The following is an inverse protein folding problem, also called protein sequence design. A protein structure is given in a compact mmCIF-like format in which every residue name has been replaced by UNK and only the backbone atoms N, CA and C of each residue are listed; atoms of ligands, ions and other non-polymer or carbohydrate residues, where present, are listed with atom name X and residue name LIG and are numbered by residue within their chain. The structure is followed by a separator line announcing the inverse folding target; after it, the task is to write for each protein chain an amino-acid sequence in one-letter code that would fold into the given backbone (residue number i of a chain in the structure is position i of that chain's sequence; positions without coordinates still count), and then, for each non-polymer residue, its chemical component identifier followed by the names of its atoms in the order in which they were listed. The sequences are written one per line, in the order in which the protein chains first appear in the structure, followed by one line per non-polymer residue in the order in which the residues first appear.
data_IF_100850186896
#
_entry.id   IF_100850186896
#
_cell.length_a   1.000
_cell.length_b   1.000
_cell.length_c   1.000
_cell.angle_alpha   90.00
_cell.angle_beta   90.00
_cell.angle_gamma   90.00
#
_symmetry.space_group_name_H-M   'P 1'
#
loop_
_entity.id
_entity.type
_entity.pdbx_description
1 polymer ?
#
# COMPACT_ATOMS: atom_id res chain seq x y z
N UNK A 1 -26.30 4.73 8.56
CA UNK A 1 -25.55 5.15 7.58
C UNK A 1 -24.83 6.53 7.66
N UNK A 2 -23.57 6.13 7.71
CA UNK A 2 -22.27 6.83 7.13
C UNK A 2 -21.32 5.90 6.41
N UNK A 3 -21.15 5.91 5.46
CA UNK A 3 -19.73 5.31 4.55
C UNK A 3 -19.59 5.99 3.60
N UNK A 4 -20.30 6.58 2.83
CA UNK A 4 -20.20 6.93 1.05
C UNK A 4 -19.18 8.02 0.87
N UNK A 5 -19.13 8.99 1.75
CA UNK A 5 -17.61 10.23 1.34
C UNK A 5 -16.40 9.86 1.82
N UNK A 6 -16.57 9.30 2.91
CA UNK A 6 -15.08 8.81 3.43
C UNK A 6 -14.04 7.25 2.43
N UNK A 7 -15.03 6.62 1.72
CA UNK A 7 -14.10 5.51 0.80
C UNK A 7 -13.84 6.38 -0.32
N UNK A 8 -14.60 7.07 -1.06
CA UNK A 8 -14.41 8.55 -2.49
C UNK A 8 -12.81 8.67 -2.43
N UNK A 9 -13.08 9.50 -1.26
CA UNK A 9 -11.56 10.10 -0.97
C UNK A 9 -10.54 9.51 -0.95
N UNK A 10 -10.58 8.46 0.17
CA UNK A 10 -9.44 7.54 0.36
C UNK A 10 -9.15 6.65 -0.71
N UNK A 11 -9.65 6.21 -1.80
CA UNK A 11 -9.31 5.62 -3.09
C UNK A 11 -8.77 6.87 -4.17
N UNK A 12 -9.11 8.46 -3.90
CA UNK A 12 -8.39 9.48 -4.70
C UNK A 12 -6.78 9.33 -4.28
N UNK A 13 -6.96 9.39 -2.90
CA UNK A 13 -5.49 8.78 -2.59
C UNK A 13 -4.94 8.24 -3.13
N UNK A 14 -5.36 6.68 -2.84
CA UNK A 14 -4.36 5.29 -3.18
C UNK A 14 -4.36 6.13 -4.77
N UNK A 15 -5.22 6.72 -5.75
CA UNK A 15 -5.04 6.46 -6.91
C UNK A 15 -3.67 7.95 -7.14
N UNK A 16 -3.79 8.60 -6.84
CA UNK A 16 -3.08 9.57 -6.72
C UNK A 16 -1.42 9.44 -6.36
N UNK A 17 -1.41 8.31 -5.70
CA UNK A 17 0.13 7.71 -4.89
C UNK A 17 0.55 6.79 -5.78
N UNK A 18 -0.80 5.60 -6.55
CA UNK A 18 -0.52 4.58 -7.67
C UNK A 18 -0.03 5.62 -9.36
N UNK A 19 -0.84 6.80 -9.40
CA UNK A 19 -0.45 7.81 -10.99
C UNK A 19 0.38 7.90 -10.01
N UNK A 20 1.25 8.72 -9.22
CA UNK A 20 2.95 8.90 -8.51
C UNK A 20 3.62 8.12 -9.09
N UNK A 21 3.56 7.01 -8.43
CA UNK A 21 4.45 6.25 -9.02
C UNK A 21 4.55 5.35 -10.37
N UNK A 22 4.04 5.27 -10.95
CA UNK A 22 3.82 4.98 -12.19
C UNK A 22 4.11 5.96 -13.23
N UNK A 23 4.29 7.12 -13.00
CA UNK A 23 4.85 8.17 -13.86
C UNK A 23 6.34 8.45 -13.05
N UNK A 24 6.90 7.51 -12.16
CA UNK A 24 8.47 8.38 -11.58
C UNK A 24 9.32 7.15 -12.30
N UNK A 25 9.81 8.27 -13.23
CA UNK A 25 11.02 7.61 -14.00
C UNK A 25 12.01 6.19 -13.64
N UNK A 26 11.98 6.21 -12.27
CA UNK A 26 12.79 5.25 -11.26
C UNK A 26 11.50 4.45 -10.96
N UNK A 27 11.20 3.37 -11.09
CA UNK A 27 10.62 1.96 -10.79
C UNK A 27 10.48 1.83 -9.34
N UNK A 28 12.02 1.67 -8.90
CA UNK A 28 11.82 1.75 -7.47
C UNK A 28 11.57 2.43 -7.19
N UNK A 29 11.68 4.03 -7.11
CA UNK A 29 11.50 5.24 -6.48
C UNK A 29 9.70 5.00 -6.47
N UNK A 30 9.10 4.85 -7.21
CA UNK A 30 7.99 5.44 -7.62
C UNK A 30 7.64 4.32 -6.36
N UNK A 31 7.85 2.77 -6.61
CA UNK A 31 6.94 1.86 -5.54
C UNK A 31 7.73 1.81 -3.84
N UNK A 32 8.58 2.21 -3.80
CA UNK A 32 8.92 2.75 -2.25
C UNK A 32 8.24 3.52 -1.88
N UNK A 33 8.08 5.05 -3.16
CA UNK A 33 7.23 6.66 -2.27
C UNK A 33 5.71 5.97 -2.75
N UNK A 34 5.29 4.73 -3.52
CA UNK A 34 3.71 4.34 -3.35
C UNK A 34 3.37 3.89 -1.70
N UNK A 35 4.24 2.79 -1.62
CA UNK A 35 4.28 2.21 0.09
C UNK A 35 4.53 3.10 1.59
N UNK A 36 5.15 4.06 1.16
CA UNK A 36 5.48 5.28 2.06
C UNK A 36 4.20 5.62 2.11
N UNK A 37 3.92 6.08 1.32
CA UNK A 37 2.17 6.80 1.14
C UNK A 37 1.41 6.12 1.62
N UNK A 38 1.25 5.20 1.32
CA UNK A 38 0.01 3.65 1.76
C UNK A 38 0.27 3.91 3.06
N UNK A 39 1.09 3.46 3.88
CA UNK A 39 1.07 3.51 5.46
C UNK A 39 1.65 4.77 6.33
N UNK A 40 1.57 5.95 5.39
CA UNK A 40 1.43 7.07 6.00
C UNK A 40 0.09 7.57 6.35
N UNK A 41 -1.19 6.99 5.14
CA UNK A 41 -2.21 7.59 5.18
C UNK A 41 -2.78 6.08 6.35
N UNK A 42 -2.15 5.27 6.28
CA UNK A 42 -2.89 4.37 7.48
C UNK A 42 -2.09 4.93 9.33
N UNK A 43 -1.15 5.57 8.93
CA UNK A 43 -0.66 6.05 10.45
C UNK A 43 -1.27 7.16 10.86
N UNK A 44 -1.67 7.80 9.57
CA UNK A 44 -2.86 9.48 9.93
C UNK A 44 -4.32 9.12 10.31
N UNK A 45 -4.69 8.10 9.93
CA UNK A 45 -6.03 7.30 10.40
C UNK A 45 -6.61 6.28 11.14
N UNK A 46 -6.73 6.58 12.29
CA UNK A 46 -6.57 4.82 13.10
C UNK A 46 -7.95 4.10 12.47
N UNK A 47 -8.91 5.04 11.58
CA UNK A 47 -10.23 4.00 11.16
C UNK A 47 -9.57 3.36 10.18
N UNK A 48 -9.65 4.42 9.37
CA UNK A 48 -8.18 3.42 8.19
C UNK A 48 -7.55 2.12 8.43
N UNK A 49 -6.52 1.99 9.46
CA UNK A 49 -5.93 1.18 9.80
C UNK A 49 -6.89 0.32 10.33
N UNK A 50 -8.12 0.43 11.26
CA UNK A 50 -8.28 -0.43 11.69
C UNK A 50 -9.63 -1.68 10.53
N UNK A 51 -9.89 -0.86 9.66
CA UNK A 51 -10.35 -1.25 8.61
C UNK A 51 -9.39 -2.13 7.36
N UNK A 52 -7.65 -1.62 7.51
CA UNK A 52 -7.57 -2.83 6.63
C UNK A 52 -7.00 -4.10 7.85
N UNK A 53 -6.47 -3.38 8.79
CA UNK A 53 -6.55 -4.61 9.95
C UNK A 53 -7.48 -5.76 10.20
N UNK A 54 -8.91 -5.10 9.87
CA UNK A 54 -10.11 -6.29 9.87
C UNK A 54 -10.37 -6.76 8.38
N UNK A 55 -10.05 -6.72 7.43
CA UNK A 55 -10.48 -6.44 6.04
C UNK A 55 -9.04 -6.25 5.44
N UNK A 56 -8.53 -7.28 5.01
CA UNK A 56 -7.05 -7.59 4.05
C UNK A 56 -7.53 -6.76 2.53
N UNK A 57 -6.86 -6.16 2.21
CA UNK A 57 -7.45 -5.29 0.84
C UNK A 57 -7.70 -6.23 -0.30
N UNK A 58 -7.26 -7.77 -0.07
CA UNK A 58 -7.15 -8.73 -0.81
C UNK A 58 -7.96 -9.44 -0.61
N UNK A 59 -8.78 -9.81 0.49
CA UNK A 59 -9.95 -10.42 0.78
C UNK A 59 -11.32 -9.74 0.66
N UNK A 60 -11.32 -8.67 -0.38
CA UNK A 60 -11.81 -7.67 -0.62
C UNK A 60 -12.39 -7.57 -2.20
N UNK A 61 -12.49 -8.77 -2.96
CA UNK A 61 -13.21 -9.30 -4.41
C UNK A 61 -14.99 -9.05 -4.05
N UNK A 62 -15.19 -7.80 -4.39
CA UNK A 62 -16.93 -7.69 -4.86
C UNK A 62 -17.13 -6.21 -5.37
N UNK A 63 -16.96 -5.93 -6.43
CA UNK A 63 -17.53 -5.45 -7.51
C UNK A 63 -17.63 -3.95 -7.06
N UNK A 64 -16.68 -3.28 -7.54
CA UNK A 64 -17.21 -1.20 -7.90
C UNK A 64 -15.91 -0.83 -7.64
N UNK A 65 -15.82 0.18 -6.56
CA UNK A 65 -14.44 0.98 -6.45
C UNK A 65 -13.34 0.43 -5.88
N UNK A 66 -13.44 -0.88 -5.23
CA UNK A 66 -12.08 -1.24 -4.34
C UNK A 66 -11.60 -1.81 -5.50
N UNK A 67 -12.28 -2.38 -6.58
CA UNK A 67 -11.84 -3.45 -8.19
C UNK A 67 -10.90 -2.48 -8.19
N UNK A 68 -11.26 -0.65 -8.27
CA UNK A 68 -10.17 0.01 -9.26
C UNK A 68 -9.02 0.36 -8.35
N UNK A 69 -9.02 0.52 -7.28
CA UNK A 69 -7.64 0.34 -6.18
C UNK A 69 -6.72 -0.89 -6.03
N UNK A 70 -7.90 -1.89 -6.46
CA UNK A 70 -7.08 -2.92 -6.68
C UNK A 70 -6.20 -3.16 -7.93
N UNK A 71 -6.75 -2.67 -8.83
CA UNK A 71 -6.10 -2.47 -9.87
C UNK A 71 -4.74 -1.86 -10.48
N UNK A 72 -4.72 -0.58 -9.58
CA UNK A 72 -3.83 0.31 -9.89
C UNK A 72 -2.52 -0.27 -8.31
N UNK A 73 -3.00 -0.83 -7.30
CA UNK A 73 -1.59 -1.19 -6.41
C UNK A 73 -1.15 -2.53 -7.30
N UNK A 74 -1.86 -3.05 -8.04
CA UNK A 74 -1.09 -4.45 -9.52
C UNK A 74 -0.71 -3.99 -10.33
N UNK A 75 -1.04 -2.54 -11.08
CA UNK A 75 -0.34 -2.00 -12.02
C UNK A 75 0.88 -1.68 -11.38
N UNK A 76 1.00 -0.89 -10.53
CA UNK A 76 2.43 -0.45 -9.67
C UNK A 76 3.15 -1.49 -9.27
N UNK A 77 2.85 -2.74 -8.45
CA UNK A 77 3.76 -4.35 -8.37
C UNK A 77 4.32 -4.64 -9.69
N UNK A 78 3.38 -4.82 -10.83
CA UNK A 78 3.58 -5.29 -12.13
C UNK A 78 4.76 -4.59 -12.73
N UNK A 79 4.41 -3.32 -13.23
CA UNK A 79 5.14 -2.16 -13.14
C UNK A 79 7.09 -2.68 -12.71
N UNK A 80 6.37 -2.71 -11.67
CA UNK A 80 8.23 -1.85 -10.51
C UNK A 80 8.70 -3.97 -11.23
N UNK A 81 8.20 -4.66 -10.78
CA UNK A 81 8.50 -6.47 -11.07
C UNK A 81 8.94 -6.58 -12.44
N UNK A 82 8.04 -6.19 -13.54
CA UNK A 82 8.80 -5.94 -14.93
C UNK A 82 9.95 -5.05 -15.33
N UNK A 83 10.53 -3.99 -14.49
CA UNK A 83 11.47 -3.67 -15.02
C UNK A 83 12.85 -4.16 -14.37
N UNK A 84 12.56 -5.30 -13.23
CA UNK A 84 13.53 -6.27 -13.11
C UNK A 84 13.79 -5.50 -11.36
N UNK A 85 13.77 -4.40 -10.99
CA UNK A 85 13.93 -3.80 -10.09
C UNK A 85 13.72 -4.78 -8.57
N UNK A 86 12.16 -5.31 -8.75
CA UNK A 86 11.67 -5.52 -7.57
C UNK A 86 11.38 -7.46 -7.60
N UNK A 87 11.47 -8.29 -6.81
CA UNK A 87 11.61 -9.67 -6.70
C UNK A 87 10.39 -10.08 -7.39
N UNK A 88 11.15 -11.14 -8.23
CA UNK A 88 10.04 -12.13 -9.25
C UNK A 88 9.20 -12.30 -9.36
N UNK A 89 9.05 -13.07 -7.38
CA UNK A 89 8.17 -14.08 -6.61
C UNK A 89 7.31 -13.19 -5.78
N UNK A 90 7.52 -11.62 -5.38
CA UNK A 90 6.23 -10.54 -4.72
C UNK A 90 5.32 -10.30 -5.65
N UNK A 91 4.10 -10.51 -5.45
CA UNK A 91 2.76 -10.02 -6.53
C UNK A 91 1.52 -9.42 -5.45
N UNK A 92 0.64 -9.47 -5.74
CA UNK A 92 -0.79 -8.16 -5.04
C UNK A 92 -1.14 -8.96 -3.94
N UNK A 93 -1.19 -10.24 -3.89
CA UNK A 93 -1.00 -10.97 -2.40
C UNK A 93 -0.40 -10.66 -1.69
N UNK A 94 0.83 -10.76 -1.67
CA UNK A 94 2.10 -10.23 -0.85
C UNK A 94 1.72 -8.72 -0.57
N UNK A 95 1.44 -8.15 -1.24
CA UNK A 95 1.23 -6.74 -0.89
C UNK A 95 -0.21 -6.70 -0.04
N UNK A 96 -0.98 -7.44 -0.28
CA UNK A 96 -2.31 -7.08 0.70
C UNK A 96 -1.95 -7.63 2.06
N UNK A 97 -1.15 -8.94 2.28
CA UNK A 97 -0.52 -9.47 3.64
C UNK A 97 0.61 -8.57 4.21
N UNK A 98 1.08 -7.70 3.55
CA UNK A 98 2.04 -6.75 4.09
C UNK A 98 1.39 -5.39 4.30
N UNK A 99 0.26 -5.31 3.64
CA UNK A 99 -0.53 -3.76 4.12
C UNK A 99 -1.23 -4.39 5.86
N UNK A 100 -1.72 -5.58 5.65
CA UNK A 100 -2.28 -5.94 6.99
C UNK A 100 -1.02 -6.44 8.52
N UNK A 101 -0.31 -6.87 7.86
CA UNK A 101 0.83 -6.79 8.83
C UNK A 101 1.51 -5.20 9.28
N UNK A 102 1.77 -4.46 8.35
CA UNK A 102 2.13 -3.14 8.53
C UNK A 102 0.59 -2.59 9.78
N UNK A 103 -0.21 -2.67 9.23
CA UNK A 103 -1.09 -2.02 10.01
C UNK A 103 -0.84 -2.35 11.19
N UNK A 104 -0.64 -3.51 11.58
CA UNK A 104 -0.43 -3.80 12.90
C UNK A 104 0.87 -2.91 13.73
N UNK A 105 1.79 -2.88 12.78
CA UNK A 105 3.71 -2.22 13.62
C UNK A 105 2.64 -0.70 13.59
N UNK A 106 1.87 0.12 12.64
CA UNK A 106 1.28 1.40 12.87
C UNK A 106 0.88 1.25 14.31
N UNK A 107 0.05 0.14 14.39
CA UNK A 107 -0.38 0.80 15.80
C UNK A 107 -0.16 0.44 17.22
N UNK A 108 1.12 -0.31 17.02
CA UNK A 108 2.30 -1.04 18.01
C UNK A 108 2.76 0.38 18.01
N UNK A 109 2.98 1.04 17.20
CA UNK A 109 4.19 2.32 17.31
C UNK A 109 3.66 3.72 17.75
N UNK A 110 2.26 3.94 18.40
CA UNK A 110 1.65 4.22 19.23
C UNK A 110 1.57 6.01 19.03
N UNK A 111 1.60 6.27 17.46
CA UNK A 111 1.84 7.91 16.68
C UNK A 111 3.61 7.75 16.85
N UNK A 112 4.59 7.39 17.13
CA UNK A 112 5.74 7.21 16.14
C UNK A 112 5.91 6.66 15.04
N UNK A 113 6.05 7.83 14.34
CA UNK A 113 5.67 7.00 13.01
C UNK A 113 7.53 6.44 12.18
N UNK A 114 8.27 6.71 12.77
CA UNK A 114 9.69 6.68 13.31
C UNK A 114 9.88 4.84 13.00
N UNK A 115 9.08 4.21 14.05
CA UNK A 115 8.96 2.57 14.06
C UNK A 115 8.62 1.85 12.66
N UNK A 116 7.21 2.32 12.30
CA UNK A 116 6.71 1.86 11.20
C UNK A 116 7.82 2.29 10.19
N UNK A 117 7.80 3.14 9.56
CA UNK A 117 9.09 3.64 8.60
C UNK A 117 10.40 3.20 8.53
N UNK A 118 11.24 2.61 9.99
CA UNK A 118 11.89 1.86 9.98
C UNK A 118 11.59 0.55 9.56
N UNK A 119 10.29 0.04 9.81
CA UNK A 119 10.12 -1.49 9.30
C UNK A 119 9.88 -1.53 8.36
N UNK A 120 9.68 -0.54 7.54
CA UNK A 120 8.97 -0.59 5.91
C UNK A 120 10.30 -0.89 5.41
N UNK A 121 11.35 -0.36 5.69
CA UNK A 121 13.06 0.09 5.27
C UNK A 121 13.55 -1.36 5.29
N UNK A 122 13.51 -2.21 6.58
CA UNK A 122 13.76 -3.42 6.00
C UNK A 122 12.87 -4.21 4.97
N UNK A 123 11.60 -3.95 4.78
CA UNK A 123 10.58 -4.77 3.79
C UNK A 123 11.49 -4.30 2.61
N UNK A 124 11.57 -2.94 2.23
CA UNK A 124 11.95 -2.62 1.02
C UNK A 124 13.54 -3.19 0.90
N UNK A 125 14.44 -2.96 1.55
CA UNK A 125 15.73 -3.56 1.53
C UNK A 125 15.59 -5.29 1.17
N UNK A 126 14.55 -5.57 1.84
CA UNK A 126 14.28 -7.27 1.40
C UNK A 126 13.57 -7.64 -0.36
N UNK A 127 12.65 -6.87 -0.78
CA UNK A 127 11.80 -6.71 -1.66
C UNK A 127 12.56 -6.54 -2.84
N UNK A 128 13.77 -5.70 -2.91
CA UNK A 128 14.50 -5.13 -4.05
C UNK A 128 15.04 -6.56 -4.33
N UNK A 129 14.90 -6.58 -5.81
CA UNK A 129 16.09 -8.07 -6.73
C UNK A 129 17.43 -7.61 -6.62
N UNK A 130 17.64 -8.82 -6.78
CA UNK A 130 18.98 -8.76 -6.45
C UNK A 130 19.95 -9.04 -7.73
#
# INVERSE_FOLDING_TARGET
MVMVPVLSDRLAVIDRLAQQALDDADPWRGFAGFLDGLFSMQASDRSINDAVARNPVGAVDVAGECGRAGGMLAAVVDRTRESGVLRADFGADDLATLMWAMSKVIAMAAGDDGIWRRHLGFVLDGLRAR
#
